data_IF_204186056429
#
_entry.id   IF_204186056429
#
_cell.length_a   1.000
_cell.length_b   1.000
_cell.length_c   1.000
_cell.angle_alpha   90.00
_cell.angle_beta   90.00
_cell.angle_gamma   90.00
#
_symmetry.space_group_name_H-M   'P 1'
#
loop_
_entity.id
_entity.type
_entity.pdbx_description
1 polymer ?
#
# COMPACT_ATOMS: atom_id res chain seq x y z
N UNK A 1 8.69 0.47 34.84
CA UNK A 1 9.04 1.07 33.97
C UNK A 1 9.13 -0.19 32.69
N UNK A 2 8.02 0.37 31.71
CA UNK A 2 8.06 -0.28 30.62
C UNK A 2 9.81 -0.56 29.51
N UNK A 3 10.05 -1.22 29.58
CA UNK A 3 11.21 -1.14 28.47
C UNK A 3 10.54 -0.42 26.93
N UNK A 4 10.95 0.63 26.54
CA UNK A 4 11.10 0.93 25.27
C UNK A 4 11.75 -0.12 24.25
N UNK A 5 11.18 -1.02 23.68
CA UNK A 5 11.55 -1.49 22.53
C UNK A 5 11.98 -0.91 21.50
N UNK A 6 13.43 -0.55 21.03
CA UNK A 6 14.00 0.17 19.72
C UNK A 6 13.96 -0.30 18.64
N UNK A 7 13.70 0.34 17.33
CA UNK A 7 13.38 -0.41 16.10
C UNK A 7 14.37 -1.22 16.00
N UNK A 8 14.16 -2.02 15.05
CA UNK A 8 14.94 -2.94 14.41
C UNK A 8 16.05 -1.94 13.20
N UNK A 9 17.29 -2.48 13.19
CA UNK A 9 18.57 -1.66 12.04
C UNK A 9 17.66 -2.09 10.77
N UNK A 10 17.15 -0.91 9.87
CA UNK A 10 16.76 -0.43 8.88
C UNK A 10 18.40 -1.02 8.00
N UNK A 11 17.84 -0.97 6.33
CA UNK A 11 18.97 -0.53 5.77
C UNK A 11 18.24 0.77 5.26
N UNK A 12 19.81 1.86 4.98
CA UNK A 12 19.87 3.59 5.20
C UNK A 12 19.58 3.12 3.56
N UNK A 13 18.64 3.90 3.36
CA UNK A 13 18.09 4.77 1.66
C UNK A 13 19.24 5.83 1.39
N UNK A 14 19.65 5.67 0.28
CA UNK A 14 21.05 6.62 -0.68
C UNK A 14 20.48 6.88 -1.82
N UNK A 15 20.34 7.74 -2.73
CA UNK A 15 19.78 9.23 -1.43
C UNK A 15 18.67 8.47 -0.75
N UNK A 16 18.25 9.59 0.25
CA UNK A 16 16.80 9.77 0.95
C UNK A 16 16.19 10.05 -0.04
N UNK A 17 14.76 9.35 0.12
CA UNK A 17 13.63 9.22 -0.38
C UNK A 17 12.44 10.42 0.13
N UNK A 18 11.37 11.11 -1.07
CA UNK A 18 10.61 12.00 -0.27
C UNK A 18 9.69 11.10 0.19
N UNK A 19 8.60 11.79 0.82
CA UNK A 19 7.60 11.43 1.49
C UNK A 19 6.49 10.02 0.32
N UNK A 20 7.18 8.61 1.45
CA UNK A 20 6.41 7.61 0.73
C UNK A 20 5.02 6.95 0.62
N UNK A 21 4.55 6.93 0.12
CA UNK A 21 2.48 6.52 -0.17
C UNK A 21 2.65 5.09 -0.15
N UNK A 22 3.04 3.97 -0.33
CA UNK A 22 3.02 3.00 -1.34
C UNK A 22 5.10 1.86 -1.28
N UNK A 23 4.95 0.65 -1.46
CA UNK A 23 5.55 -0.46 -1.64
C UNK A 23 4.93 -1.19 -2.23
N UNK A 24 5.59 -1.89 -3.31
CA UNK A 24 6.18 -3.09 -3.96
C UNK A 24 7.14 -3.48 -4.95
N UNK A 25 6.50 -5.08 -4.89
CA UNK A 25 7.57 -6.03 -5.05
C UNK A 25 7.25 -6.16 -6.13
N UNK A 26 8.55 -6.33 -7.65
CA UNK A 26 8.72 -6.69 -8.86
C UNK A 26 8.85 -7.91 -8.97
N UNK A 27 8.76 -8.93 -9.93
CA UNK A 27 8.65 -10.07 -10.61
C UNK A 27 10.43 -10.35 -10.19
N UNK A 28 10.99 -9.71 -10.21
CA UNK A 28 12.49 -9.56 -10.02
C UNK A 28 12.85 -10.08 -8.33
N UNK A 29 12.00 -9.55 -7.55
CA UNK A 29 11.89 -9.26 -6.20
C UNK A 29 12.52 -7.77 -5.93
N UNK A 30 12.98 -6.99 -6.99
CA UNK A 30 13.04 -5.69 -6.76
C UNK A 30 12.06 -4.68 -6.04
N UNK A 31 12.49 -3.98 -4.88
CA UNK A 31 11.63 -3.54 -4.23
C UNK A 31 10.85 -1.74 -4.32
N UNK A 32 10.18 -1.34 -4.97
CA UNK A 32 9.53 -0.09 -5.27
C UNK A 32 9.02 0.52 -4.35
N UNK A 33 8.94 1.50 -4.56
CA UNK A 33 8.41 2.85 -3.10
C UNK A 33 8.34 3.86 -4.23
N UNK A 34 7.00 4.17 -4.28
CA UNK A 34 5.96 5.14 -4.33
C UNK A 34 5.68 6.89 -3.87
N UNK A 35 6.63 7.63 -4.51
CA UNK A 35 6.63 9.05 -3.51
C UNK A 35 6.01 9.85 -4.30
N UNK A 36 5.90 11.05 -2.79
CA UNK A 36 5.30 12.17 -3.61
C UNK A 36 6.36 12.99 -4.97
N UNK A 37 7.57 12.41 -5.27
CA UNK A 37 8.02 12.73 -6.85
C UNK A 37 8.38 11.49 -7.76
N UNK A 38 7.69 10.57 -7.64
CA UNK A 38 7.56 9.36 -8.70
C UNK A 38 7.85 8.13 -7.79
N UNK A 39 8.50 7.27 -8.84
CA UNK A 39 8.20 6.09 -8.04
C UNK A 39 10.02 5.69 -8.30
N UNK A 40 10.62 4.73 -7.22
CA UNK A 40 12.33 4.66 -6.87
C UNK A 40 12.00 3.45 -6.78
N UNK A 41 13.29 2.08 -7.27
CA UNK A 41 14.16 1.06 -6.91
C UNK A 41 14.98 1.24 -6.04
N UNK A 42 14.81 -0.09 -4.67
CA UNK A 42 15.66 0.31 -3.62
C UNK A 42 16.59 -0.90 -3.80
N UNK A 43 18.10 -0.86 -3.98
CA UNK A 43 18.76 -1.99 -4.32
C UNK A 43 19.46 -2.71 -2.83
N UNK A 44 19.70 -3.58 -2.83
CA UNK A 44 20.10 -4.50 -1.71
C UNK A 44 20.90 -3.86 -0.65
N UNK A 45 21.43 -2.82 -1.03
CA UNK A 45 22.34 -2.05 -0.09
C UNK A 45 21.84 -0.40 0.12
N UNK A 46 20.32 -0.48 -0.48
CA UNK A 46 20.02 0.97 -0.09
C UNK A 46 19.71 1.95 -1.09
N UNK A 47 20.48 1.82 -1.85
CA UNK A 47 20.86 2.43 -3.12
C UNK A 47 19.53 2.45 -3.72
N UNK A 48 18.90 4.02 -4.13
CA UNK A 48 17.58 4.35 -4.57
C UNK A 48 17.89 4.94 -5.53
N UNK A 49 16.92 3.98 -7.44
CA UNK A 49 17.05 4.96 -8.67
C UNK A 49 16.16 5.29 -8.75
N UNK A 50 15.46 5.96 -9.39
CA UNK A 50 13.79 6.29 -10.21
C UNK A 50 13.92 5.37 -11.16
N UNK A 51 12.60 5.14 -11.30
CA UNK A 51 12.31 3.83 -12.70
C UNK A 51 11.01 4.94 -13.42
N UNK A 52 11.72 4.58 -14.60
CA UNK A 52 10.65 5.50 -15.89
C UNK A 52 11.20 7.35 -15.61
N UNK A 53 10.20 7.84 -15.92
CA UNK A 53 10.48 9.42 -16.40
C UNK A 53 9.70 10.20 -15.26
N UNK A 54 8.70 9.53 -14.63
CA UNK A 54 7.88 10.26 -14.18
C UNK A 54 8.29 11.21 -12.77
N UNK A 55 7.80 12.05 -12.92
CA UNK A 55 7.77 12.94 -11.17
C UNK A 55 6.51 13.01 -10.82
N UNK A 56 5.77 12.24 -10.97
CA UNK A 56 4.02 12.27 -10.55
C UNK A 56 4.08 11.42 -8.59
N UNK A 57 3.31 12.86 -8.52
CA UNK A 57 2.83 12.23 -7.22
C UNK A 57 2.10 10.98 -7.37
N UNK A 58 2.54 9.58 -6.56
CA UNK A 58 1.93 8.84 -6.33
C UNK A 58 1.30 8.10 -5.00
N UNK A 59 0.31 9.01 -4.85
CA UNK A 59 -0.45 9.01 -3.39
C UNK A 59 -0.84 7.51 -3.25
N UNK A 60 -1.43 6.57 -4.35
CA UNK A 60 -1.81 5.65 -4.37
C UNK A 60 -0.78 4.55 -5.24
N UNK A 61 -0.39 3.30 -4.73
CA UNK A 61 0.18 2.37 -5.59
C UNK A 61 -0.16 1.50 -5.05
N UNK A 62 -0.67 -0.02 -5.50
CA UNK A 62 -0.99 -1.10 -6.21
C UNK A 62 -0.72 -2.47 -6.26
N UNK A 63 0.22 -3.26 -6.27
CA UNK A 63 0.52 -4.63 -6.89
C UNK A 63 -0.17 -5.56 -6.28
N UNK A 64 0.01 -6.63 -6.77
CA UNK A 64 0.17 -8.03 -6.36
C UNK A 64 1.98 -8.50 -6.40
N UNK A 65 2.34 -8.69 -4.83
CA UNK A 65 4.14 -8.89 -5.01
C UNK A 65 4.29 -10.27 -5.73
N UNK A 66 5.16 -10.26 -6.15
CA UNK A 66 5.82 -10.85 -7.69
C UNK A 66 5.14 -10.41 -8.99
N UNK A 67 4.86 -9.41 -8.86
CA UNK A 67 4.24 -9.27 -10.18
C UNK A 67 4.72 -7.50 -10.91
N UNK A 68 5.16 -7.73 -12.05
CA UNK A 68 5.00 -6.40 -12.75
C UNK A 68 4.27 -5.33 -13.46
N UNK A 69 2.91 -5.76 -13.01
CA UNK A 69 1.71 -5.20 -13.37
C UNK A 69 1.35 -3.99 -11.80
N UNK A 70 1.32 -2.74 -12.01
CA UNK A 70 1.37 -2.16 -10.74
C UNK A 70 0.04 -1.18 -12.07
N UNK A 71 -0.64 -0.61 -10.30
CA UNK A 71 -1.75 0.77 -10.40
C UNK A 71 -0.95 1.76 -9.72
N UNK A 72 -1.66 2.60 -9.84
CA UNK A 72 -1.08 4.05 -9.17
C UNK A 72 -2.13 5.24 -9.50
N UNK A 73 -1.90 6.28 -8.67
CA UNK A 73 -3.52 7.51 -8.66
C UNK A 73 -2.56 8.45 -8.01
N UNK A 74 -3.09 10.08 -7.99
CA UNK A 74 -2.54 10.60 -7.70
C UNK A 74 -2.47 11.91 -8.37
N UNK A 75 -1.45 12.92 -8.55
CA UNK A 75 -1.73 13.83 -9.05
C UNK A 75 -0.39 14.15 -9.89
N UNK A 76 -0.46 14.91 -11.03
CA UNK A 76 0.76 15.03 -12.38
C UNK A 76 1.85 16.28 -11.48
N UNK A 77 3.12 15.09 -12.11
CA UNK A 77 4.14 16.72 -11.51
C UNK A 77 4.85 17.39 -12.48
N UNK A 78 6.00 18.42 -11.66
CA UNK A 78 5.90 19.64 -12.39
C UNK A 78 6.18 19.07 -14.22
N UNK A 79 7.05 18.13 -14.71
CA UNK A 79 7.09 17.44 -15.84
C UNK A 79 5.81 17.25 -16.85
N UNK A 80 4.77 16.94 -16.03
CA UNK A 80 3.10 16.03 -16.51
C UNK A 80 2.65 17.16 -17.38
N UNK A 81 1.79 16.94 -18.30
CA UNK A 81 0.53 17.67 -18.86
C UNK A 81 -0.85 16.95 -18.85
N UNK A 82 -0.77 15.90 -18.29
CA UNK A 82 -1.84 14.68 -17.51
C UNK A 82 -3.05 15.66 -16.77
N UNK A 83 -4.22 14.69 -17.17
CA UNK A 83 -5.38 15.92 -15.90
C UNK A 83 -4.94 15.63 -14.28
N UNK A 84 -5.72 16.42 -13.96
CA UNK A 84 -5.36 16.72 -12.53
C UNK A 84 -6.78 16.28 -11.50
N UNK A 85 -6.52 15.36 -10.89
CA UNK A 85 -5.98 14.07 -10.46
C UNK A 85 -5.65 13.04 -11.68
N UNK A 86 -5.03 12.14 -11.75
CA UNK A 86 -4.45 11.28 -12.60
C UNK A 86 -5.43 10.41 -12.90
N UNK A 87 -6.40 10.03 -11.81
CA UNK A 87 -6.93 8.83 -11.59
C UNK A 87 -6.67 7.71 -11.46
N UNK A 88 -7.16 6.62 -12.16
CA UNK A 88 -6.24 4.75 -12.44
C UNK A 88 -5.21 4.69 -13.23
N UNK A 89 -4.44 4.63 -13.21
CA UNK A 89 -2.66 4.49 -13.94
C UNK A 89 -2.47 2.91 -14.15
N UNK A 90 -2.07 2.60 -14.91
CA UNK A 90 -1.37 1.32 -15.05
C UNK A 90 -0.38 1.24 -15.35
N UNK A 91 0.65 0.44 -15.11
CA UNK A 91 1.64 -0.47 -15.40
C UNK A 91 2.16 -1.66 -15.52
N UNK A 92 2.35 -1.92 -16.74
CA UNK A 92 2.77 -3.59 -17.26
C UNK A 92 4.21 -3.44 -17.53
N UNK A 93 5.14 -2.93 -17.25
CA UNK A 93 6.79 -3.11 -16.88
C UNK A 93 7.61 -2.68 -15.69
N UNK A 94 6.62 -2.92 -14.84
CA UNK A 94 7.15 -2.90 -13.52
C UNK A 94 7.76 -1.08 -12.96
N UNK A 95 6.50 -0.69 -13.37
CA UNK A 95 6.61 0.65 -13.58
C UNK A 95 7.64 1.92 -14.25
N UNK A 96 7.89 1.03 -15.00
CA UNK A 96 8.52 2.16 -15.94
C UNK A 96 7.59 3.01 -17.21
N UNK A 97 6.49 2.48 -17.73
CA UNK A 97 5.43 3.45 -18.74
C UNK A 97 4.69 3.36 -17.84
N UNK A 98 3.62 4.45 -17.93
CA UNK A 98 2.12 3.87 -17.76
C UNK A 98 1.14 4.35 -18.46
N UNK A 99 -0.33 3.93 -18.33
CA UNK A 99 -1.28 4.35 -19.32
C UNK A 99 -2.49 4.34 -18.98
N UNK A 100 -2.99 5.62 -19.04
CA UNK A 100 -4.55 5.88 -18.35
C UNK A 100 -5.40 4.66 -18.21
N UNK A 101 -6.19 4.16 -17.24
CA UNK A 101 -7.17 3.31 -17.20
C UNK A 101 -8.60 3.82 -17.29
N UNK A 102 -8.59 4.67 -16.22
CA UNK A 102 -10.13 5.10 -16.06
C UNK A 102 -9.93 6.38 -15.03
N UNK A 103 -11.04 7.20 -14.49
CA UNK A 103 -11.07 8.45 -13.61
C UNK A 103 -10.15 9.40 -14.02
N UNK A 104 -9.64 9.60 -15.06
CA UNK A 104 -8.71 11.02 -14.93
C UNK A 104 -9.50 11.86 -15.17
N UNK A 105 -9.02 13.17 -14.49
CA UNK A 105 -9.54 14.16 -13.85
C UNK A 105 -10.48 14.04 -12.55
N UNK A 106 -10.74 12.83 -12.43
CA UNK A 106 -11.76 12.68 -11.54
C UNK A 106 -11.50 12.38 -10.04
N UNK A 107 -10.73 11.29 -9.83
CA UNK A 107 -10.18 10.96 -8.78
C UNK A 107 -8.65 11.24 -8.34
N UNK A 108 -8.24 10.57 -6.85
CA UNK A 108 -7.61 10.80 -6.62
C UNK A 108 -7.41 9.61 -5.39
N UNK A 109 -6.59 8.56 -5.48
CA UNK A 109 -6.54 7.48 -4.87
C UNK A 109 -5.83 7.33 -3.21
N UNK A 110 -6.20 7.62 -2.31
CA UNK A 110 -5.11 7.91 -1.30
C UNK A 110 -4.80 6.88 -0.53
N UNK A 111 -5.71 6.01 -0.68
CA UNK A 111 -5.60 4.49 -0.29
C UNK A 111 -5.84 3.51 -1.41
N UNK A 112 -5.37 2.30 -2.02
CA UNK A 112 -5.04 1.73 -2.95
C UNK A 112 -4.60 0.26 -3.21
N UNK A 113 -5.26 -0.93 -3.35
CA UNK A 113 -5.24 -2.01 -3.16
C UNK A 113 -5.67 -3.01 -4.22
N UNK A 114 -4.57 -3.91 -4.24
CA UNK A 114 -5.06 -5.17 -5.77
C UNK A 114 -4.83 -6.41 -4.81
N UNK A 115 -5.84 -7.73 -5.90
CA UNK A 115 -5.38 -8.72 -5.99
C UNK A 115 -5.35 -9.56 -6.82
N UNK A 116 -4.82 -8.08 -8.15
CA UNK A 116 -4.57 -8.39 -9.53
C UNK A 116 -5.67 -8.60 -10.54
N UNK A 117 -6.75 -8.35 -10.07
CA UNK A 117 -8.04 -8.76 -10.60
C UNK A 117 -9.08 -7.65 -9.91
N UNK A 118 -9.35 -7.51 -8.82
CA UNK A 118 -10.16 -6.44 -7.81
C UNK A 118 -9.20 -5.45 -7.42
N UNK A 119 -9.57 -4.02 -7.54
CA UNK A 119 -8.90 -2.54 -7.16
C UNK A 119 -9.78 -2.67 -6.03
N UNK A 120 -9.50 -2.37 -4.61
CA UNK A 120 -10.18 -0.95 -4.07
C UNK A 120 -9.27 0.18 -3.74
N UNK A 121 -10.41 1.36 -3.67
CA UNK A 121 -9.66 2.50 -3.70
C UNK A 121 -10.47 3.30 -2.62
N UNK A 122 -10.26 4.49 -2.16
CA UNK A 122 -10.72 5.20 -1.48
C UNK A 122 -9.83 6.61 -1.35
N UNK A 123 -10.78 7.75 -1.48
CA UNK A 123 -10.80 8.76 -2.19
C UNK A 123 -10.18 10.09 -1.32
N UNK A 124 -10.59 9.68 0.04
CA UNK A 124 -10.04 10.31 0.97
C UNK A 124 -11.30 11.38 1.64
N UNK A 125 -12.81 11.00 1.20
CA UNK A 125 -13.83 11.36 1.39
C UNK A 125 -15.16 10.78 1.24
N UNK A 126 -15.77 10.03 0.39
CA UNK A 126 -16.88 9.39 0.54
C UNK A 126 -17.28 8.03 1.02
N UNK A 127 -15.83 7.10 1.03
CA UNK A 127 -15.94 5.45 1.20
C UNK A 127 -15.27 4.51 0.13
N UNK A 128 -15.40 3.94 0.05
CA UNK A 128 -14.26 3.02 -0.62
C UNK A 128 -14.97 2.76 -2.04
N UNK A 129 -14.12 2.46 -3.37
CA UNK A 129 -14.66 2.27 -4.42
C UNK A 129 -14.24 1.17 -4.99
N UNK A 130 -14.59 -0.24 -5.46
CA UNK A 130 -14.34 -0.90 -5.90
C UNK A 130 -14.43 -1.36 -7.37
N UNK A 131 -13.52 -1.87 -8.34
CA UNK A 131 -13.22 -2.31 -10.08
C UNK A 131 -13.22 -3.88 -9.47
N UNK A 132 -14.13 -4.62 -10.11
CA UNK A 132 -13.53 -5.91 -10.78
C UNK A 132 -13.29 -6.21 -11.82
N UNK A 133 -12.81 -5.73 -12.40
CA UNK A 133 -12.52 -5.36 -13.83
C UNK A 133 -10.77 -4.48 -14.49
N UNK A 134 -9.88 -4.53 -13.49
CA UNK A 134 -8.55 -4.29 -13.09
C UNK A 134 -8.46 -2.94 -13.53
N UNK A 135 -9.47 -2.18 -12.56
CA UNK A 135 -10.18 -0.34 -12.86
C UNK A 135 -10.87 -0.11 -14.29
N UNK A 136 -10.97 -0.89 -15.43
CA UNK A 136 -11.89 -0.45 -16.43
C UNK A 136 -13.29 0.40 -15.93
N UNK A 137 -13.82 -0.30 -14.60
CA UNK A 137 -14.95 0.22 -14.52
C UNK A 137 -14.99 0.26 -12.77
N UNK A 138 -15.78 0.91 -12.20
CA UNK A 138 -16.03 1.16 -10.50
C UNK A 138 -17.03 1.15 -9.99
N UNK A 139 -17.80 0.76 -9.11
CA UNK A 139 -18.86 0.76 -7.56
C UNK A 139 -18.43 1.40 -6.66
N UNK A 140 -19.59 2.30 -6.12
CA UNK A 140 -19.32 2.43 -4.90
C UNK A 140 -19.47 1.23 -4.17
N UNK A 141 -18.21 1.28 -2.88
CA UNK A 141 -18.37 0.16 -1.86
C UNK A 141 -19.00 0.96 -0.16
N UNK A 142 -18.64 0.59 0.45
CA UNK A 142 -18.49 1.24 1.97
C UNK A 142 -18.74 1.99 2.16
N UNK A 143 -19.60 3.13 2.83
CA UNK A 143 -19.45 4.91 3.37
C UNK A 143 -18.49 4.46 4.51
N UNK A 144 -16.84 4.32 4.65
CA UNK A 144 -16.36 4.31 5.78
C UNK A 144 -15.08 5.08 5.43
N UNK A 145 -14.55 6.21 6.19
CA UNK A 145 -13.38 6.74 6.43
C UNK A 145 -12.27 5.88 6.40
N UNK A 146 -11.36 5.90 5.88
CA UNK A 146 -10.06 4.44 5.84
C UNK A 146 -9.05 4.92 5.99
N UNK A 147 -8.10 5.08 7.17
CA UNK A 147 -6.48 4.79 6.94
C UNK A 147 -5.70 4.01 5.82
N UNK A 148 -5.91 3.04 5.90
CA UNK A 148 -5.59 1.88 5.34
C UNK A 148 -6.31 0.12 4.92
N UNK A 149 -5.63 0.27 3.70
CA UNK A 149 -6.39 -1.12 3.05
C UNK A 149 -5.56 -1.99 2.84
N UNK A 150 -6.39 -3.31 2.98
CA UNK A 150 -5.76 -4.60 2.50
C UNK A 150 -6.97 -5.59 1.77
N UNK A 151 -5.80 -5.97 1.01
CA UNK A 151 -6.84 -7.47 0.36
C UNK A 151 -6.52 -8.89 0.97
N UNK A 152 -6.51 -9.76 1.29
CA UNK A 152 -6.68 -10.88 1.63
C UNK A 152 -7.75 -12.31 0.58
N UNK A 153 -6.92 -13.62 0.50
CA UNK A 153 -8.38 -14.35 -0.30
C UNK A 153 -9.82 -14.33 0.21
N UNK A 154 -9.34 -14.17 1.98
CA UNK A 154 -10.97 -13.63 2.10
C UNK A 154 -12.12 -12.76 2.05
N UNK A 155 -11.09 -11.38 2.02
CA UNK A 155 -11.94 -9.96 1.26
C UNK A 155 -11.05 -8.77 1.65
N UNK A 156 -11.68 -7.99 2.22
CA UNK A 156 -11.52 -6.48 1.89
C UNK A 156 -11.46 -5.99 3.54
N UNK A 157 -9.81 -5.71 4.03
CA UNK A 157 -9.91 -5.22 5.55
C UNK A 157 -9.62 -3.55 5.32
N UNK A 158 -9.86 -3.39 6.39
CA UNK A 158 -9.55 -1.70 6.27
C UNK A 158 -9.80 -0.77 7.68
N UNK A 159 -8.37 0.12 7.94
CA UNK A 159 -8.26 0.93 9.29
C UNK A 159 -9.19 1.71 9.22
N UNK A 160 -9.80 2.06 10.11
CA UNK A 160 -10.80 3.14 10.53
C UNK A 160 -10.70 3.68 11.95
N UNK A 161 -11.28 5.07 11.94
CA UNK A 161 -11.04 5.65 13.20
C UNK A 161 -11.55 5.02 14.31
N UNK A 162 -12.39 3.61 13.77
CA UNK A 162 -13.17 2.92 15.03
C UNK A 162 -12.02 1.34 15.59
N UNK A 163 -11.36 1.32 14.35
CA UNK A 163 -10.40 0.55 14.27
C UNK A 163 -10.46 -0.71 13.33
N UNK A 164 -10.29 -2.10 13.55
CA UNK A 164 -10.35 -2.94 11.91
C UNK A 164 -11.62 -3.12 11.67
N UNK A 165 -11.62 -3.00 10.18
CA UNK A 165 -13.00 -3.71 10.01
C UNK A 165 -12.64 -4.42 8.36
N UNK A 166 -14.01 -5.33 8.41
CA UNK A 166 -13.69 -6.50 7.25
C UNK A 166 -15.05 -6.43 6.52
N UNK A 167 -14.62 -7.04 5.27
CA UNK A 167 -15.97 -7.20 4.11
C UNK A 167 -15.99 -8.32 3.77
N UNK A 168 -16.65 -9.25 3.76
CA UNK A 168 -16.68 -10.70 2.66
C UNK A 168 -17.57 -10.17 1.47
N UNK A 169 -17.91 -8.98 1.59
CA UNK A 169 -18.61 -8.74 0.20
C UNK A 169 -18.01 -7.72 -0.86
N UNK A 170 -16.55 -8.03 -1.16
CA UNK A 170 -15.97 -7.08 -2.23
C UNK A 170 -16.41 -5.60 -1.69
N UNK A 171 -16.21 -5.35 -0.46
CA UNK A 171 -15.98 -4.06 -0.23
C UNK A 171 -17.45 -2.98 0.02
N UNK A 172 -18.21 -3.98 -0.38
CA UNK A 172 -19.52 -3.34 -0.50
C UNK A 172 -19.92 -2.94 1.49
N UNK A 173 -20.16 -3.72 2.62
CA UNK A 173 -20.43 -3.66 3.70
C UNK A 173 -19.29 -4.19 4.24
N UNK A 174 -19.20 -3.27 5.71
CA UNK A 174 -17.85 -3.46 6.77
C UNK A 174 -18.37 -4.05 8.27
N UNK A 175 -17.97 -4.90 8.44
CA UNK A 175 -17.95 -4.98 10.13
C UNK A 175 -16.58 -4.89 10.89
N UNK A 176 -17.25 -4.79 12.05
CA UNK A 176 -16.00 -4.58 13.31
C UNK A 176 -15.92 -5.81 13.15
N UNK A 177 -13.92 -5.98 12.74
CA UNK A 177 -13.34 -6.98 13.30
C UNK A 177 -12.95 -7.23 14.72
N UNK A 178 -13.34 -7.74 15.86
CA UNK A 178 -12.61 -7.58 17.13
C UNK A 178 -11.04 -8.54 17.30
N UNK A 179 -10.79 -8.40 18.42
CA UNK A 179 -9.50 -8.74 18.93
C UNK A 179 -8.08 -8.33 17.77
N UNK A 180 -7.97 -7.36 16.84
CA UNK A 180 -6.69 -6.87 16.48
C UNK A 180 -6.09 -5.80 17.27
N UNK A 181 -4.90 -5.70 17.22
CA UNK A 181 -4.28 -4.90 17.60
C UNK A 181 -4.69 -3.55 17.30
N UNK A 182 -4.40 -2.66 17.50
CA UNK A 182 -4.49 -1.08 16.62
C UNK A 182 -3.57 -0.84 15.87
N UNK A 183 -3.76 -0.80 14.19
CA UNK A 183 -3.10 -0.43 13.37
C UNK A 183 -3.51 0.69 13.01
N UNK A 184 -2.77 1.37 12.58
CA UNK A 184 -2.25 2.17 11.60
C UNK A 184 -2.11 2.37 10.15
N UNK A 185 -1.17 1.16 9.48
CA UNK A 185 -0.89 0.62 8.23
C UNK A 185 -1.18 -0.83 8.62
N UNK A 186 -1.72 -1.20 7.25
CA UNK A 186 -1.90 -2.83 6.82
C UNK A 186 -1.58 -3.17 5.49
N UNK A 187 -1.02 -4.27 5.24
CA UNK A 187 -1.11 -4.54 4.23
C UNK A 187 -1.42 -6.17 3.86
N UNK A 188 -1.75 -6.23 2.93
CA UNK A 188 -2.26 -8.14 2.83
C UNK A 188 -1.52 -9.10 1.37
N UNK A 189 -1.61 -10.17 1.06
CA UNK A 189 -0.86 -11.25 0.41
C UNK A 189 -1.55 -12.62 0.76
N UNK A 190 -2.27 -13.13 -0.20
CA UNK A 190 -2.94 -14.43 -0.24
C UNK A 190 -3.83 -14.63 1.14
N UNK A 191 -3.10 -15.57 2.04
CA UNK A 191 -3.96 -15.82 3.24
C UNK A 191 -3.20 -14.53 4.77
N UNK A 192 -1.96 -13.95 3.99
CA UNK A 192 -1.33 -12.60 5.19
C UNK A 192 -1.97 -11.78 5.18
N UNK A 193 -2.28 -11.34 6.43
CA UNK A 193 -2.34 -9.82 6.85
C UNK A 193 -1.31 -9.41 7.38
N UNK A 194 -0.46 -8.33 7.36
CA UNK A 194 0.40 -7.86 8.37
C UNK A 194 -0.28 -6.32 8.57
N UNK A 195 -0.24 -5.69 9.60
CA UNK A 195 -0.40 -4.66 9.90
C UNK A 195 1.01 -3.63 10.96
N UNK A 196 1.06 -2.41 11.14
CA UNK A 196 2.06 -1.54 12.14
C UNK A 196 1.08 -1.13 13.06
N UNK A 197 0.93 -1.21 14.40
CA UNK A 197 0.65 -0.33 14.85
C UNK A 197 0.83 1.10 15.50
N UNK A 198 0.23 1.94 16.48
CA UNK A 198 0.53 3.04 16.97
C UNK A 198 2.24 3.23 17.57
N UNK A 199 2.64 2.08 17.80
CA UNK A 199 4.17 2.21 18.53
C UNK A 199 4.67 1.75 17.79
N UNK A 200 4.53 1.18 16.58
CA UNK A 200 5.51 0.94 15.52
C UNK A 200 5.81 -0.73 15.67
N UNK A 201 5.22 -1.38 16.55
CA UNK A 201 5.34 -2.66 16.09
C UNK A 201 4.73 -3.71 15.50
N UNK A 202 5.23 -4.44 14.18
CA UNK A 202 4.87 -5.00 13.48
C UNK A 202 3.50 -6.29 13.93
N UNK A 203 2.82 -6.65 13.42
CA UNK A 203 1.88 -7.61 13.76
C UNK A 203 1.36 -8.62 12.14
N UNK A 204 1.61 -10.04 12.52
CA UNK A 204 1.07 -10.54 11.38
C UNK A 204 0.12 -11.15 11.62
N UNK A 205 -0.85 -12.03 11.26
CA UNK A 205 -1.87 -12.54 11.12
C UNK A 205 -2.27 -13.82 9.58
N UNK A 206 -2.89 -15.05 9.82
CA UNK A 206 -3.67 -15.70 8.74
C UNK A 206 -4.94 -14.70 8.52
N UNK A 207 -4.92 -13.95 8.05
CA UNK A 207 -6.50 -13.48 7.74
C UNK A 207 -7.15 -13.38 9.14
N UNK A 208 -6.65 -12.68 10.19
CA UNK A 208 -7.23 -12.35 11.25
C UNK A 208 -6.48 -13.02 12.94
N UNK A 209 -6.66 -14.87 12.28
CA UNK A 209 -6.73 -15.25 13.26
C UNK A 209 -5.06 -15.67 13.65
N UNK A 210 -5.11 -14.95 15.12
CA UNK A 210 -4.26 -15.21 15.81
C UNK A 210 -2.69 -14.57 15.57
N UNK A 211 -3.09 -13.16 15.87
CA UNK A 211 -2.23 -12.15 15.80
C UNK A 211 -1.07 -12.39 16.83
N UNK A 212 0.13 -12.46 15.82
CA UNK A 212 1.53 -12.52 15.65
C UNK A 212 2.07 -11.62 16.12
N UNK A 213 2.75 -10.85 17.33
CA UNK A 213 3.63 -9.37 17.38
C UNK A 213 5.31 -9.45 17.07
N UNK A 214 5.52 -8.70 16.10
CA UNK A 214 6.77 -9.18 15.39
C UNK A 214 7.22 -8.17 15.56
N UNK A 215 8.84 -7.28 14.83
CA UNK A 215 10.06 -6.47 14.89
C UNK A 215 9.48 -5.01 15.41
N UNK A 216 10.04 -4.20 16.09
CA UNK A 216 9.55 -2.65 15.96
C UNK A 216 10.21 -1.88 14.88
N UNK A 217 9.63 -1.44 13.86
CA UNK A 217 10.21 -0.82 13.08
C UNK A 217 9.76 1.14 13.33
N UNK A 218 9.47 1.51 14.08
CA UNK A 218 9.27 2.66 14.33
C UNK A 218 7.91 3.58 13.19
N UNK A 219 7.95 4.45 13.20
CA UNK A 219 6.74 5.25 12.41
C UNK A 219 6.98 5.50 11.24
N UNK A 220 6.61 3.81 10.47
CA UNK A 220 7.09 3.49 9.32
C UNK A 220 5.90 4.35 8.31
N UNK A 221 5.52 5.01 6.98
CA UNK A 221 5.32 5.66 6.41
C UNK A 221 4.33 4.55 4.94
N UNK A 222 5.15 3.52 4.73
CA UNK A 222 4.64 2.58 4.07
C UNK A 222 4.58 1.34 4.25
N UNK A 223 4.09 0.12 4.11
CA UNK A 223 4.08 -1.59 4.27
C UNK A 223 3.17 -2.35 3.01
N UNK A 224 4.27 -3.74 2.77
CA UNK A 224 3.81 -4.26 1.67
C UNK A 224 4.20 -5.45 2.44
N UNK A 225 3.19 -6.27 1.82
CA UNK A 225 3.62 -7.90 2.19
C UNK A 225 3.63 -9.31 1.00
N UNK A 226 4.46 -9.41 1.03
CA UNK A 226 4.81 -10.44 0.22
C UNK A 226 4.41 -11.90 0.80
N UNK A 227 4.44 -12.35 1.86
CA UNK A 227 3.79 -13.55 1.95
C UNK A 227 3.73 -13.56 3.66
N UNK A 228 2.97 -14.57 4.60
CA UNK A 228 2.67 -14.60 6.04
C UNK A 228 4.29 -14.48 6.66
N UNK A 229 5.51 -14.99 6.12
CA UNK A 229 6.84 -15.08 6.52
C UNK A 229 7.45 -13.67 6.28
N UNK A 230 7.21 -12.49 5.30
CA UNK A 230 7.68 -11.57 4.68
C UNK A 230 7.21 -10.76 4.36
N UNK A 231 7.46 -9.57 5.02
CA UNK A 231 7.04 -7.85 4.37
C UNK A 231 7.61 -7.23 4.76
N UNK A 232 7.98 -5.99 3.91
CA UNK A 232 8.93 -4.96 4.29
C UNK A 232 7.97 -3.41 4.26
N UNK A 233 8.50 -2.60 5.25
CA UNK A 233 8.42 -1.26 5.83
C UNK A 233 9.18 -0.23 5.89
N UNK A 234 9.08 0.64 5.70
CA UNK A 234 10.09 1.95 5.21
C UNK A 234 9.59 3.47 5.02
N UNK A 235 10.38 4.34 5.97
CA UNK A 235 10.16 5.39 5.82
C UNK A 235 11.31 5.81 4.46
N UNK A 236 11.64 7.55 4.15
CA UNK A 236 11.99 8.36 3.23
C UNK A 236 13.94 7.57 3.56
N UNK A 237 13.51 7.11 4.96
CA UNK A 237 15.12 7.10 5.29
C UNK A 237 15.68 5.97 5.31
N UNK A 238 15.11 4.95 5.79
CA UNK A 238 15.16 3.28 6.05
C UNK A 238 14.12 2.26 5.25
N UNK A 239 14.60 1.48 5.10
CA UNK A 239 13.80 -0.25 4.63
C UNK A 239 13.97 -0.87 5.79
N UNK A 240 12.96 -1.75 6.20
CA UNK A 240 12.97 -2.94 6.87
C UNK A 240 12.68 -3.83 6.60
N UNK A 241 13.38 -4.98 6.49
CA UNK A 241 12.66 -6.88 6.64
C UNK A 241 11.98 -7.32 7.15
N UNK A 242 10.73 -7.84 7.43
CA UNK A 242 9.78 -8.46 8.48
C UNK A 242 9.56 -9.70 8.22
N UNK A 243 9.81 -10.85 9.17
CA UNK A 243 9.74 -12.12 9.50
C UNK A 243 8.27 -12.19 9.88
#
# INVERSE_FOLDING_TARGET
GQSIVPPIPGVELTPELDHLHGLHINADGTILAGTHRGLFAIGDSGDTVRVGDSDDDLMGLAGVAGSDTLFSSGHPGPSSTAANPLGLRTSNDGGRTWTDSSLAGQVDFHSLVTDGTTLVGFDGARGVTVSKDQGKSWESGGALGVASLALTESGTWAVTSSGLQYSSDDGRTFTKFAGAPSMVLIAGSSDALWGVDQDGFAWRSREGKGWEKRANVGAVEALTAASYDSAYAATSQSLYALN
#
